data_IF_465688594075
#
_entry.id   IF_465688594075
#
_cell.length_a   1.000
_cell.length_b   1.000
_cell.length_c   1.000
_cell.angle_alpha   90.00
_cell.angle_beta   90.00
_cell.angle_gamma   90.00
#
_symmetry.space_group_name_H-M   'P 1'
#
loop_
_entity.id
_entity.type
_entity.pdbx_description
1 polymer ?
#
# COMPACT_ATOMS: atom_id res chain seq x y z
N UNK A 1 25.34 5.84 5.19
CA UNK A 1 25.00 6.62 3.46
C UNK A 1 23.63 6.48 3.08
N UNK A 2 23.12 7.47 2.82
CA UNK A 2 21.53 7.21 2.47
C UNK A 2 21.56 6.20 1.12
N UNK A 3 20.62 5.83 1.12
CA UNK A 3 20.16 5.29 -0.12
C UNK A 3 19.23 5.64 -1.02
N UNK A 4 19.77 5.82 -2.30
CA UNK A 4 18.90 6.39 -3.59
C UNK A 4 17.64 6.35 -3.18
N UNK A 5 17.13 5.05 -3.15
CA UNK A 5 15.19 4.67 -2.44
C UNK A 5 14.91 5.28 -1.63
N UNK A 6 15.46 6.29 -0.38
CA UNK A 6 14.94 7.13 0.60
C UNK A 6 15.13 8.47 -0.52
N UNK A 7 15.76 8.85 -0.99
CA UNK A 7 16.03 10.45 -1.44
C UNK A 7 14.94 10.20 -3.05
N UNK A 8 14.46 9.50 -3.77
CA UNK A 8 13.17 8.66 -4.05
C UNK A 8 11.84 9.57 -3.52
N UNK A 9 11.71 8.65 -2.51
CA UNK A 9 10.61 8.30 -1.63
C UNK A 9 10.49 9.96 -0.73
N UNK A 10 11.31 10.51 -0.36
CA UNK A 10 11.43 12.19 0.43
C UNK A 10 10.71 12.67 -0.72
N UNK A 11 11.45 12.67 -2.22
CA UNK A 11 11.30 14.00 -3.52
C UNK A 11 10.28 13.42 -3.88
N UNK A 12 9.22 12.15 -3.99
CA UNK A 12 7.99 11.93 -4.65
C UNK A 12 6.54 12.67 -3.21
N UNK A 13 7.47 12.64 -2.29
CA UNK A 13 6.58 13.06 -0.96
C UNK A 13 6.34 14.89 -0.90
N UNK A 14 7.51 15.27 -1.46
CA UNK A 14 7.64 16.84 -1.47
C UNK A 14 7.30 17.35 -2.50
N UNK A 15 7.28 16.48 -3.93
CA UNK A 15 6.45 16.81 -4.99
C UNK A 15 4.92 16.60 -4.68
N UNK A 16 4.43 15.53 -4.40
CA UNK A 16 3.23 15.62 -3.69
C UNK A 16 2.65 16.48 -3.14
N UNK A 17 3.17 16.93 -1.74
CA UNK A 17 2.75 18.22 -0.65
C UNK A 17 2.79 19.03 -1.39
N UNK A 18 3.75 19.48 -2.45
CA UNK A 18 3.90 20.88 -3.01
C UNK A 18 2.63 20.83 -4.33
N UNK A 19 2.33 19.84 -4.72
CA UNK A 19 0.74 19.49 -5.72
C UNK A 19 -0.49 19.87 -5.04
N UNK A 20 -0.76 19.36 -3.88
CA UNK A 20 -1.41 19.62 -2.78
C UNK A 20 -1.93 20.91 -2.32
N UNK A 21 -0.56 21.62 -2.52
CA UNK A 21 -0.38 23.39 -1.87
C UNK A 21 -0.98 23.74 -2.91
N UNK A 22 -0.65 23.39 -3.99
CA UNK A 22 -1.07 24.27 -4.92
C UNK A 22 -2.45 24.16 -6.14
N UNK A 23 -3.01 23.05 -5.62
CA UNK A 23 -4.25 22.63 -6.45
C UNK A 23 -5.61 22.98 -5.45
N UNK A 24 -4.93 22.38 -3.75
CA UNK A 24 -6.34 22.56 -2.87
C UNK A 24 -5.90 23.88 -2.23
N UNK A 25 -4.75 24.78 -2.40
CA UNK A 25 -4.26 26.14 -1.71
C UNK A 25 -4.58 25.65 -0.06
N UNK A 26 -4.29 24.55 0.17
CA UNK A 26 -4.09 24.02 1.42
C UNK A 26 -2.86 23.75 2.02
N UNK A 27 -2.26 23.86 3.26
CA UNK A 27 -0.98 23.61 3.95
C UNK A 27 -1.79 22.20 5.00
N UNK A 28 -0.67 21.01 4.57
CA UNK A 28 -0.99 19.97 5.35
C UNK A 28 -0.30 20.12 6.82
N UNK A 29 -0.95 20.62 7.69
CA UNK A 29 -0.57 20.93 9.23
C UNK A 29 -0.78 19.77 10.36
N UNK A 30 -1.94 18.91 9.94
CA UNK A 30 -1.83 17.96 11.01
C UNK A 30 -1.02 17.00 10.81
N UNK A 31 0.13 16.64 11.91
CA UNK A 31 1.09 15.57 11.74
C UNK A 31 0.68 14.16 11.80
N UNK A 32 -0.96 13.70 11.92
CA UNK A 32 -1.20 12.90 11.86
C UNK A 32 -1.54 12.48 10.32
N UNK A 33 -2.26 13.50 9.13
CA UNK A 33 -2.47 13.70 7.75
C UNK A 33 -1.28 13.58 7.25
N UNK A 34 -0.08 13.76 7.51
CA UNK A 34 1.25 14.09 7.13
C UNK A 34 1.57 12.57 6.85
N UNK A 35 1.59 11.75 8.24
CA UNK A 35 2.60 10.46 8.78
C UNK A 35 1.42 9.37 7.58
N UNK A 36 0.06 9.91 7.34
CA UNK A 36 -0.76 9.31 6.73
C UNK A 36 -0.54 9.27 5.04
N UNK A 37 -0.09 10.75 4.66
CA UNK A 37 -0.16 10.72 3.12
C UNK A 37 1.47 10.16 3.11
N UNK A 38 2.16 10.58 3.88
CA UNK A 38 3.48 9.88 3.94
C UNK A 38 3.77 8.08 3.61
N UNK A 39 2.97 7.59 4.68
CA UNK A 39 2.80 6.14 4.62
C UNK A 39 2.58 5.70 3.11
N UNK A 40 1.04 6.42 2.67
CA UNK A 40 0.61 6.44 1.08
C UNK A 40 1.82 6.07 0.32
N UNK A 41 2.42 7.29 0.15
CA UNK A 41 3.59 7.41 -0.81
C UNK A 41 4.88 6.70 -0.79
N UNK A 42 5.49 5.43 0.69
CA UNK A 42 5.42 4.55 0.88
C UNK A 42 5.09 3.19 0.35
N UNK A 43 4.10 2.74 0.51
CA UNK A 43 3.03 1.97 -0.09
C UNK A 43 2.82 1.79 -1.54
N UNK A 44 3.01 3.47 -2.37
CA UNK A 44 2.93 3.64 -3.79
C UNK A 44 4.22 3.06 -3.86
N UNK A 45 5.65 3.88 -3.65
CA UNK A 45 6.76 3.26 -3.98
C UNK A 45 7.47 1.68 -3.97
N UNK A 46 6.70 1.11 -2.57
CA UNK A 46 6.84 -0.53 -2.48
C UNK A 46 6.22 -1.31 -3.87
N UNK A 47 4.85 -1.02 -4.04
CA UNK A 47 3.91 -1.72 -5.09
C UNK A 47 4.61 -1.19 -6.47
N UNK A 48 5.12 0.06 -6.95
CA UNK A 48 5.71 0.12 -8.44
C UNK A 48 6.99 -0.72 -8.54
N UNK A 49 7.89 -0.58 -7.12
CA UNK A 49 9.22 -1.12 -7.24
C UNK A 49 8.38 -2.94 -7.13
N UNK A 50 7.70 -3.18 -6.08
CA UNK A 50 7.48 -4.86 -6.50
C UNK A 50 6.94 -4.83 -8.27
N UNK A 51 6.29 -4.13 -8.78
CA UNK A 51 5.71 -4.32 -10.45
C UNK A 51 7.05 -4.57 -11.37
N UNK A 52 8.08 -3.54 -10.84
CA UNK A 52 8.83 -3.24 -11.86
C UNK A 52 9.84 -4.87 -11.59
N UNK A 53 10.11 -5.54 -10.48
CA UNK A 53 10.79 -6.63 -10.02
C UNK A 53 10.37 -7.74 -10.60
N UNK A 54 8.50 -8.09 -10.27
CA UNK A 54 7.49 -8.97 -10.79
C UNK A 54 8.48 -8.62 -12.96
N UNK A 55 8.22 -8.00 -13.49
CA UNK A 55 8.96 -7.91 -15.04
C UNK A 55 10.36 -7.65 -15.05
N UNK A 56 11.15 -7.34 -14.45
CA UNK A 56 12.88 -7.52 -14.37
C UNK A 56 13.09 -8.46 -14.36
N UNK A 57 12.94 -9.17 -13.06
CA UNK A 57 14.00 -9.94 -12.29
C UNK A 57 14.52 -8.99 -11.07
N UNK A 58 14.99 -8.07 -11.64
CA UNK A 58 16.15 -7.17 -10.98
C UNK A 58 15.43 -6.05 -9.80
N UNK A 59 16.18 -5.86 -8.98
CA UNK A 59 15.61 -4.82 -7.72
C UNK A 59 15.80 -3.53 -8.00
N UNK A 60 14.93 -2.89 -8.49
CA UNK A 60 14.81 -1.43 -8.50
C UNK A 60 15.98 -0.38 -7.45
N UNK A 61 16.37 0.66 -8.61
CA UNK A 61 17.20 1.34 -8.71
C UNK A 61 17.92 1.48 -7.00
N UNK A 62 19.34 0.64 -6.70
CA UNK A 62 19.79 0.90 -5.40
C UNK A 62 18.98 -0.08 -4.26
N UNK A 63 17.80 -0.85 -4.17
CA UNK A 63 17.64 -1.44 -3.50
C UNK A 63 18.29 -2.57 -3.47
N UNK A 64 18.22 -3.31 -2.13
CA UNK A 64 19.18 -4.80 -1.82
C UNK A 64 17.23 -5.99 -1.78
N UNK A 65 18.01 -7.05 -1.59
CA UNK A 65 16.99 -8.30 -1.97
C UNK A 65 16.26 -8.06 -0.61
N UNK A 66 16.62 -7.84 0.00
CA UNK A 66 16.05 -7.61 1.53
C UNK A 66 15.03 -6.70 1.63
N UNK A 67 15.27 -5.53 0.84
CA UNK A 67 13.99 -4.62 1.37
C UNK A 67 12.77 -5.20 0.17
N UNK A 68 13.07 -5.35 -0.77
CA UNK A 68 12.08 -6.69 -1.61
C UNK A 68 11.44 -7.76 -0.71
N UNK A 69 12.40 -8.26 0.04
CA UNK A 69 11.04 -9.42 0.81
C UNK A 69 10.26 -8.54 2.13
N UNK A 70 10.91 -7.71 2.75
CA UNK A 70 10.49 -6.88 3.51
C UNK A 70 8.94 -5.80 2.52
N UNK A 71 8.97 -5.37 1.42
CA UNK A 71 7.67 -5.03 1.00
C UNK A 71 6.92 -5.71 0.39
N UNK A 72 7.42 -7.17 0.04
CA UNK A 72 6.71 -8.72 -0.02
C UNK A 72 5.93 -8.70 1.01
N UNK A 73 6.31 -8.87 2.27
CA UNK A 73 6.02 -9.08 3.39
C UNK A 73 4.93 -8.08 3.75
N UNK A 74 5.12 -7.06 4.11
CA UNK A 74 4.28 -5.82 4.14
C UNK A 74 2.88 -5.54 3.82
N UNK A 75 3.08 -5.91 1.69
CA UNK A 75 1.85 -5.82 0.97
C UNK A 75 1.41 -7.21 1.16
N UNK A 76 1.96 -8.27 1.46
CA UNK A 76 1.16 -9.63 1.36
C UNK A 76 0.57 -9.53 2.90
N UNK A 77 1.29 -8.97 3.48
CA UNK A 77 0.51 -9.18 5.13
C UNK A 77 -0.90 -8.01 5.06
N UNK A 78 -0.71 -7.13 4.64
CA UNK A 78 -2.04 -6.07 4.56
C UNK A 78 -3.09 -6.78 3.59
N UNK A 79 -2.56 -7.47 2.11
CA UNK A 79 -3.62 -8.02 1.37
C UNK A 79 -4.20 -8.84 2.10
N UNK A 80 -3.70 -9.58 2.76
CA UNK A 80 -4.49 -10.51 3.62
C UNK A 80 -5.27 -10.07 5.07
N UNK A 81 -5.00 -9.54 5.65
CA UNK A 81 -6.05 -8.28 6.77
C UNK A 81 -7.25 -7.92 5.99
N UNK A 82 -7.07 -7.71 4.78
CA UNK A 82 -8.43 -7.21 3.73
C UNK A 82 -8.83 -8.00 3.41
N UNK A 83 -8.34 -9.07 2.85
CA UNK A 83 -9.34 -10.20 1.75
C UNK A 83 -9.93 -10.80 2.64
N UNK A 84 -9.09 -11.32 4.17
CA UNK A 84 -10.15 -12.40 5.13
C UNK A 84 -11.50 -11.71 5.40
N UNK A 85 -11.70 -10.53 5.76
CA UNK A 85 -12.63 -10.10 6.17
C UNK A 85 -13.79 -10.13 4.79
N UNK A 86 -13.18 -9.99 3.88
CA UNK A 86 -14.00 -9.75 2.53
C UNK A 86 -14.91 -10.71 2.06
N UNK A 87 -14.07 -12.01 2.25
CA UNK A 87 -14.14 -13.52 1.67
C UNK A 87 -14.92 -13.35 2.62
N UNK A 88 -14.81 -13.61 4.13
CA UNK A 88 -15.39 -14.43 5.47
C UNK A 88 -17.07 -13.58 5.16
N UNK A 89 -17.27 -12.27 4.62
CA UNK A 89 -18.95 -11.86 4.17
C UNK A 89 -19.62 -12.66 3.74
N UNK A 90 -19.46 -13.25 2.52
CA UNK A 90 -19.38 -13.87 1.30
C UNK A 90 -20.03 -15.43 2.06
N UNK A 91 -19.34 -16.01 2.79
CA UNK A 91 -19.71 -17.28 3.99
C UNK A 91 -20.40 -17.10 4.94
N UNK A 92 -20.87 -15.64 5.38
CA UNK A 92 -22.09 -15.15 5.85
C UNK A 92 -23.36 -15.59 5.49
N UNK A 93 -22.95 -14.73 4.19
CA UNK A 93 -24.32 -14.65 3.26
C UNK A 93 -24.60 -16.24 2.49
N UNK A 94 -23.84 -17.03 2.30
CA UNK A 94 -23.98 -18.60 2.35
C UNK A 94 -24.62 -19.23 3.61
N UNK A 95 -24.20 -19.01 4.34
CA UNK A 95 -24.76 -19.97 6.01
C UNK A 95 -26.45 -19.53 6.49
N UNK A 96 -27.16 -17.85 5.42
CA UNK A 96 -28.12 -17.21 5.20
C UNK A 96 -29.15 -18.14 4.36
N UNK A 97 -27.98 -18.09 3.58
CA UNK A 97 -29.09 -19.20 2.15
C UNK A 97 -29.30 -20.42 2.17
N UNK A 98 -28.16 -21.02 3.34
CA UNK A 98 -28.10 -22.59 3.47
C UNK A 98 -29.36 -23.35 4.92
N UNK A 99 -30.16 -21.75 5.56
CA UNK A 99 -30.74 -22.28 6.62
C UNK A 99 -32.24 -22.09 6.09
N UNK A 100 -32.20 -20.89 4.86
CA UNK A 100 -33.64 -20.91 4.43
C UNK A 100 -33.84 -22.10 3.87
N UNK A 101 -33.49 -22.98 3.21
CA UNK A 101 -33.64 -24.26 2.28
C UNK A 101 -34.30 -25.21 3.35
N UNK A 102 -33.70 -25.44 4.72
CA UNK A 102 -34.77 -26.09 5.56
C UNK A 102 -36.33 -26.35 5.91
N UNK A 103 -36.68 -25.48 5.87
CA UNK A 103 -38.28 -25.30 5.97
C UNK A 103 -38.86 -25.17 4.66
N UNK A 104 -38.91 -26.59 4.07
CA UNK A 104 -40.12 -27.18 3.48
C UNK A 104 -40.51 -28.59 3.87
#
# INVERSE_FOLDING_TARGET
MISAEYLIIIAVFVIYYLAVLITEKRIIREPQEIIGKFLSVILLYAGVSLIFFALTGQPFLGASQENYNLYIFIIGFVAMLWTIPELLEEFKWFRNFTKKSKKK
#
